data_IF_566963120846
#
_entry.id   IF_566963120846
#
_cell.length_a   1.000
_cell.length_b   1.000
_cell.length_c   1.000
_cell.angle_alpha   90.00
_cell.angle_beta   90.00
_cell.angle_gamma   90.00
#
_symmetry.space_group_name_H-M   'P 1'
#
loop_
_entity.id
_entity.type
_entity.pdbx_description
1 polymer ?
#
# COMPACT_ATOMS: atom_id res chain seq x y z
N UNK A 1 -10.16 0.95 -14.43
CA UNK A 1 -9.56 0.35 -13.32
C UNK A 1 -8.87 1.29 -12.39
N UNK A 2 -7.85 1.60 -12.76
CA UNK A 2 -6.97 2.02 -11.85
C UNK A 2 -7.25 3.75 -11.49
N UNK A 3 -8.50 4.49 -12.25
CA UNK A 3 -9.36 5.66 -11.46
C UNK A 3 -10.42 5.58 -10.89
N UNK A 4 -10.82 3.88 -10.67
CA UNK A 4 -12.08 3.62 -10.22
C UNK A 4 -11.78 3.56 -8.37
N UNK A 5 -13.25 3.93 -7.51
CA UNK A 5 -13.11 4.21 -6.38
C UNK A 5 -13.44 3.03 -5.86
N UNK A 6 -13.15 2.69 -4.38
CA UNK A 6 -13.00 1.35 -3.83
C UNK A 6 -14.48 0.97 -4.07
N UNK A 7 -15.54 1.20 -3.94
CA UNK A 7 -16.60 1.51 -4.64
C UNK A 7 -17.09 0.35 -6.08
N UNK A 8 -16.52 1.01 -6.82
CA UNK A 8 -16.05 0.61 -8.33
C UNK A 8 -15.81 -0.53 -8.11
N UNK A 9 -14.65 -0.65 -7.70
CA UNK A 9 -13.49 -2.19 -7.37
C UNK A 9 -14.36 -3.07 -7.20
N UNK A 10 -14.97 -2.89 -5.74
CA UNK A 10 -15.54 -3.89 -5.05
C UNK A 10 -16.74 -4.22 -5.85
N UNK A 11 -17.74 -3.29 -6.59
CA UNK A 11 -18.49 -3.77 -7.10
C UNK A 11 -18.43 -4.70 -8.53
N UNK A 12 -17.08 -4.02 -9.61
CA UNK A 12 -16.34 -5.34 -10.32
C UNK A 12 -16.27 -6.59 -10.28
N UNK A 13 -15.66 -6.86 -9.17
CA UNK A 13 -15.10 -7.74 -8.04
C UNK A 13 -16.14 -8.71 -8.02
N UNK A 14 -17.32 -8.62 -7.68
CA UNK A 14 -18.56 -8.98 -7.16
C UNK A 14 -18.97 -9.59 -8.40
N UNK A 15 -18.85 -8.59 -9.33
CA UNK A 15 -19.73 -8.90 -10.79
C UNK A 15 -19.17 -9.51 -11.37
N UNK A 16 -17.75 -10.02 -11.13
CA UNK A 16 -16.93 -10.88 -11.79
C UNK A 16 -16.84 -10.20 -13.20
N UNK A 17 -16.44 -8.58 -13.56
CA UNK A 17 -15.96 -8.08 -14.51
C UNK A 17 -14.36 -7.95 -14.39
N UNK A 18 -13.75 -7.90 -13.59
CA UNK A 18 -12.42 -8.42 -13.32
C UNK A 18 -12.23 -9.30 -12.28
N UNK A 19 -10.68 -9.87 -11.81
CA UNK A 19 -10.87 -11.00 -11.10
C UNK A 19 -9.64 -10.30 -10.19
N UNK A 20 -10.02 -10.55 -8.82
CA UNK A 20 -8.49 -10.04 -7.89
C UNK A 20 -7.04 -9.79 -8.59
N UNK A 21 -6.76 -11.44 -8.49
CA UNK A 21 -5.25 -11.52 -9.78
C UNK A 21 -4.84 -10.44 -10.88
N UNK A 22 -6.54 -9.96 -11.82
CA UNK A 22 -5.92 -9.42 -12.92
C UNK A 22 -6.07 -8.43 -12.17
N UNK A 23 -6.59 -7.86 -11.04
CA UNK A 23 -6.80 -5.98 -10.25
C UNK A 23 -5.32 -6.05 -10.20
N UNK A 24 -5.09 -7.37 -9.17
CA UNK A 24 -3.35 -6.93 -8.34
C UNK A 24 -2.71 -6.72 -9.41
N UNK A 25 -2.40 -7.56 -10.46
CA UNK A 25 -1.51 -7.07 -11.65
C UNK A 25 -1.45 -5.91 -12.44
N UNK A 26 -2.14 -5.48 -12.29
CA UNK A 26 -2.81 -3.83 -13.00
C UNK A 26 -2.21 -2.97 -11.92
N UNK A 27 -2.14 -3.43 -11.12
CA UNK A 27 -1.47 -1.94 -9.97
C UNK A 27 0.11 -2.61 -9.77
N UNK A 28 0.23 -3.91 -9.59
CA UNK A 28 1.56 -4.21 -9.25
C UNK A 28 2.52 -3.88 -10.47
N UNK A 29 1.83 -3.95 -11.91
CA UNK A 29 2.70 -3.29 -13.15
C UNK A 29 2.87 -1.87 -13.50
N UNK A 30 1.95 -1.29 -12.70
CA UNK A 30 2.09 0.50 -12.24
C UNK A 30 3.07 0.49 -11.59
N UNK A 31 2.93 -0.03 -10.26
CA UNK A 31 4.40 0.41 -9.11
C UNK A 31 5.61 -0.39 -10.12
N UNK A 32 5.87 -1.03 -10.69
CA UNK A 32 6.70 -1.41 -11.00
C UNK A 32 7.17 -0.44 -12.16
N UNK A 33 6.52 0.26 -12.87
CA UNK A 33 6.97 1.23 -13.80
C UNK A 33 7.31 2.40 -13.13
N UNK A 34 6.45 3.09 -12.28
CA UNK A 34 6.14 4.25 -11.56
C UNK A 34 6.97 4.75 -10.48
N UNK A 35 7.33 3.52 -9.52
CA UNK A 35 7.96 3.35 -8.09
C UNK A 35 9.61 3.87 -8.25
N UNK A 36 9.93 3.63 -8.95
CA UNK A 36 11.70 3.91 -9.90
C UNK A 36 12.06 5.29 -9.22
N UNK A 37 10.74 6.40 -10.13
CA UNK A 37 10.58 7.78 -9.69
C UNK A 37 10.24 8.06 -8.31
N UNK A 38 9.35 7.58 -8.20
CA UNK A 38 8.33 8.08 -6.63
C UNK A 38 8.80 7.61 -5.92
N UNK A 39 10.03 6.47 -5.56
CA UNK A 39 10.01 5.64 -4.36
C UNK A 39 9.11 5.69 -3.27
N UNK A 40 7.79 4.97 -3.79
CA UNK A 40 6.60 5.45 -2.80
C UNK A 40 6.74 3.99 -2.04
N UNK A 41 7.25 3.00 -3.15
CA UNK A 41 6.86 1.61 -1.98
C UNK A 41 8.86 1.33 -1.54
N UNK A 42 8.91 0.52 -0.67
CA UNK A 42 9.86 -0.11 0.00
C UNK A 42 9.69 -1.68 -0.38
N UNK A 43 9.04 -1.70 0.18
CA UNK A 43 8.75 -3.49 -0.29
C UNK A 43 7.52 -3.89 -1.16
N UNK A 44 7.94 -4.58 -2.04
CA UNK A 44 6.97 -5.27 -3.07
C UNK A 44 6.99 -6.89 -3.37
N UNK A 45 6.27 -7.51 -3.20
CA UNK A 45 6.53 -9.11 -3.37
C UNK A 45 5.61 -9.33 -4.21
N UNK A 46 5.35 -9.46 -5.76
CA UNK A 46 4.52 -9.98 -6.76
C UNK A 46 4.00 -11.44 -6.76
N UNK A 47 4.85 -12.20 -5.62
CA UNK A 47 4.36 -13.56 -5.74
C UNK A 47 2.96 -13.26 -4.35
N UNK A 48 3.69 -13.08 -3.71
CA UNK A 48 3.07 -13.21 -1.96
C UNK A 48 1.35 -12.26 -2.52
N UNK A 49 1.25 -10.77 -2.89
CA UNK A 49 0.51 -10.52 -3.74
C UNK A 49 -0.26 -11.08 -4.40
N UNK A 50 0.05 -11.98 -5.72
CA UNK A 50 -0.76 -12.80 -5.95
C UNK A 50 -1.13 -13.93 -5.57
N UNK A 51 -0.71 -14.59 -4.68
CA UNK A 51 -1.04 -15.67 -4.00
C UNK A 51 -2.45 -15.31 -3.40
N UNK A 52 -2.51 -13.75 -2.43
CA UNK A 52 -3.23 -13.39 -1.50
C UNK A 52 -4.30 -13.11 -2.27
N UNK A 53 -4.23 -12.90 -4.01
CA UNK A 53 -5.72 -12.40 -4.96
C UNK A 53 -6.42 -13.66 -5.44
N UNK A 54 -5.56 -15.09 -6.03
CA UNK A 54 -6.04 -15.81 -6.15
C UNK A 54 -7.17 -16.27 -4.79
N UNK A 55 -6.20 -16.24 -3.87
CA UNK A 55 -7.19 -16.77 -2.41
C UNK A 55 -8.46 -16.17 -2.52
N UNK A 56 -8.51 -14.70 -2.51
CA UNK A 56 -9.51 -13.76 -2.78
C UNK A 56 -10.14 -14.18 -4.19
N UNK A 57 -10.22 -14.57 -5.17
CA UNK A 57 -10.69 -15.00 -6.26
C UNK A 57 -11.96 -16.02 -5.62
N UNK A 58 -11.10 -17.33 -5.02
CA UNK A 58 -11.31 -18.89 -4.72
C UNK A 58 -12.61 -18.58 -3.42
N UNK A 59 -12.37 -17.41 -2.59
CA UNK A 59 -13.41 -16.62 -2.17
C UNK A 59 -14.39 -16.01 -2.56
N UNK A 60 -14.60 -15.06 -3.62
CA UNK A 60 -15.43 -14.93 -4.42
C UNK A 60 -16.23 -15.79 -4.75
N UNK A 61 -15.66 -16.59 -5.90
CA UNK A 61 -16.02 -17.74 -6.30
C UNK A 61 -17.20 -18.62 -5.27
N UNK A 62 -16.89 -19.06 -4.08
CA UNK A 62 -17.60 -19.77 -3.21
C UNK A 62 -18.93 -18.91 -2.74
N UNK A 63 -19.17 -17.88 -3.24
CA UNK A 63 -20.02 -16.61 -2.39
C UNK A 63 -19.51 -15.96 -0.90
N UNK A 64 -18.33 -16.13 -0.59
CA UNK A 64 -17.63 -16.04 1.01
C UNK A 64 -17.84 -14.46 0.96
N UNK A 65 -17.51 -13.52 0.30
CA UNK A 65 -17.29 -12.37 -0.53
C UNK A 65 -17.57 -11.49 0.57
N UNK A 66 -16.91 -10.58 1.10
CA UNK A 66 -17.27 -9.19 1.76
C UNK A 66 -16.81 -8.43 1.37
N UNK A 67 -17.09 -6.99 1.52
CA UNK A 67 -17.24 -5.76 0.55
C UNK A 67 -15.55 -5.45 0.16
N UNK A 68 -14.59 -6.29 0.73
CA UNK A 68 -13.24 -5.57 0.52
C UNK A 68 -12.55 -6.53 -0.06
N UNK A 69 -12.99 -8.04 -0.02
CA UNK A 69 -12.42 -9.12 -0.72
C UNK A 69 -11.82 -9.39 -1.78
N UNK A 70 -10.51 -9.14 -2.49
CA UNK A 70 -10.11 -9.13 -3.73
C UNK A 70 -9.25 -7.55 -3.43
N UNK A 71 -9.71 -6.53 -3.01
CA UNK A 71 -8.63 -5.06 -3.47
C UNK A 71 -7.80 -4.86 -3.03
N UNK A 72 -6.89 -4.67 -3.91
CA UNK A 72 -5.89 -4.22 -3.17
C UNK A 72 -5.38 -3.04 -2.61
N UNK A 73 -4.71 -3.67 -1.85
CA UNK A 73 -4.03 -1.87 -0.95
C UNK A 73 -2.45 -1.69 -0.27
N UNK A 74 -2.26 -0.60 -0.05
CA UNK A 74 -0.71 -0.94 0.32
C UNK A 74 -0.52 0.21 1.84
N UNK A 75 0.35 -0.77 2.53
CA UNK A 75 0.18 -0.07 3.79
C UNK A 75 1.41 0.60 4.19
N UNK A 76 1.40 1.27 4.82
CA UNK A 76 2.49 2.16 5.42
C UNK A 76 3.53 0.80 6.04
N UNK A 77 4.89 1.40 6.08
CA UNK A 77 6.17 0.16 6.29
C UNK A 77 6.36 0.32 8.04
N UNK A 78 5.65 0.86 8.91
CA UNK A 78 5.31 0.72 9.74
C UNK A 78 4.48 -0.33 10.52
N UNK A 79 3.56 -0.62 9.90
CA UNK A 79 2.65 -2.06 10.02
C UNK A 79 3.35 -2.89 10.05
N UNK A 80 3.69 -3.75 11.86
CA UNK A 80 3.40 -5.71 11.02
C UNK A 80 2.93 -5.99 10.43
N UNK A 81 3.13 -7.30 9.27
CA UNK A 81 2.65 -8.16 8.30
C UNK A 81 3.59 -8.80 8.43
N UNK A 82 2.79 -9.97 9.00
CA UNK A 82 3.42 -11.32 8.95
C UNK A 82 3.83 -11.96 7.58
N UNK A 83 5.24 -12.33 7.89
CA UNK A 83 6.16 -12.84 6.40
C UNK A 83 5.74 -11.84 5.60
N UNK A 84 6.31 -10.43 5.88
CA UNK A 84 6.98 -9.19 5.49
C UNK A 84 7.92 -8.50 5.85
N UNK A 85 8.44 -7.98 4.82
CA UNK A 85 9.45 -7.06 5.49
C UNK A 85 9.18 -5.86 6.10
N UNK A 86 9.34 -5.51 7.38
CA UNK A 86 9.10 -4.31 8.07
C UNK A 86 10.10 -3.62 8.30
N UNK A 87 10.43 -2.32 8.00
CA UNK A 87 11.55 -1.92 8.12
C UNK A 87 11.58 -0.03 8.92
N UNK A 88 10.16 -0.17 8.98
CA UNK A 88 9.75 1.62 9.69
C UNK A 88 10.84 2.21 8.98
N UNK A 89 11.22 2.31 7.49
CA UNK A 89 12.15 3.33 6.87
C UNK A 89 13.28 3.47 7.29
N UNK A 90 13.92 2.27 8.70
CA UNK A 90 15.56 2.24 9.27
C UNK A 90 16.14 1.23 8.49
N UNK A 91 16.98 1.31 8.27
CA UNK A 91 18.72 0.98 8.46
C UNK A 91 18.40 -0.49 9.12
N UNK A 92 18.21 -0.29 10.70
CA UNK A 92 18.16 -0.99 11.63
C UNK A 92 17.09 -2.32 11.57
N UNK A 93 16.02 -1.98 10.99
CA UNK A 93 15.00 -3.05 10.88
C UNK A 93 15.22 -3.47 9.29
N UNK A 94 15.87 -3.31 8.48
CA UNK A 94 16.22 -3.91 7.08
C UNK A 94 16.10 -5.42 6.89
N UNK A 95 16.21 -6.25 7.85
CA UNK A 95 16.18 -7.25 7.61
C UNK A 95 15.33 -8.14 8.34
N UNK A 96 14.56 -7.42 9.31
CA UNK A 96 13.06 -7.85 10.26
C UNK A 96 11.86 -8.46 9.32
N UNK A 97 11.91 -9.56 8.83
CA UNK A 97 10.72 -9.95 8.92
C UNK A 97 9.32 -10.39 9.63
N UNK A 98 8.39 -9.38 9.51
CA UNK A 98 7.45 -9.52 11.28
C UNK A 98 6.86 -10.82 11.07
N UNK A 99 6.69 -11.64 12.66
CA UNK A 99 6.06 -12.93 12.67
C UNK A 99 4.53 -12.75 12.98
N UNK A 100 4.31 -11.53 13.27
CA UNK A 100 2.89 -11.45 13.42
C UNK A 100 2.34 -10.45 12.53
N UNK A 101 1.17 -10.23 12.29
CA UNK A 101 0.27 -9.12 12.13
C UNK A 101 -0.22 -8.00 13.07
N UNK A 102 -0.11 -7.14 12.94
CA UNK A 102 -0.86 -5.68 13.53
C UNK A 102 -2.33 -6.03 13.13
N UNK A 103 -2.51 -5.35 14.45
CA UNK A 103 -4.15 -5.62 14.55
C UNK A 103 -5.47 -4.63 13.44
N UNK A 104 -4.53 -3.91 13.00
CA UNK A 104 -4.70 -3.56 11.53
C UNK A 104 -5.03 -4.59 9.97
N UNK A 105 -3.79 -4.92 10.05
CA UNK A 105 -3.16 -5.86 9.24
C UNK A 105 -3.92 -6.97 9.09
N UNK A 106 -4.80 -7.82 10.37
CA UNK A 106 -4.88 -8.78 10.77
C UNK A 106 -6.49 -8.94 10.20
N UNK A 107 -6.93 -7.94 10.43
CA UNK A 107 -8.74 -7.16 10.09
C UNK A 107 -8.44 -7.09 8.50
N UNK A 108 -7.87 -6.31 7.66
CA UNK A 108 -7.57 -6.55 6.31
C UNK A 108 -7.51 -7.75 5.75
N UNK A 109 -6.42 -8.34 6.34
CA UNK A 109 -6.55 -9.82 5.68
C UNK A 109 -7.79 -10.71 6.10
N UNK A 110 -8.59 -10.79 7.35
CA UNK A 110 -9.86 -11.32 7.40
C UNK A 110 -10.60 -10.71 6.39
N UNK A 111 -10.78 -9.16 6.12
CA UNK A 111 -11.83 -8.99 5.27
C UNK A 111 -11.09 -9.11 3.37
N UNK A 112 -9.96 -9.89 3.44
CA UNK A 112 -10.16 -11.14 2.32
C UNK A 112 -9.00 -9.29 1.69
N UNK A 113 -8.62 -8.62 2.01
CA UNK A 113 -7.73 -7.53 1.05
C UNK A 113 -6.51 -7.86 0.85
N UNK A 114 -6.04 -7.49 -0.37
CA UNK A 114 -4.91 -8.31 -0.83
C UNK A 114 -3.75 -6.71 -0.92
N UNK A 115 -2.38 -7.46 -0.03
CA UNK A 115 -1.37 -6.33 0.12
C UNK A 115 -0.56 -6.39 -1.33
N UNK A 116 -0.26 -5.21 -1.78
CA UNK A 116 0.42 -4.52 -3.07
C UNK A 116 2.39 -4.68 -2.67
N UNK A 117 1.98 -3.92 -0.73
CA UNK A 117 3.34 -4.10 -0.68
C UNK A 117 3.88 -2.85 0.55
N UNK A 118 4.73 -2.31 0.90
CA UNK A 118 4.87 -1.85 1.68
C UNK A 118 5.21 -0.32 1.65
N UNK A 119 4.76 0.96 1.95
CA UNK A 119 5.06 2.02 1.78
C UNK A 119 6.02 3.10 2.03
N UNK A 120 6.84 3.38 1.52
CA UNK A 120 7.91 4.12 2.25
C UNK A 120 7.45 5.39 3.35
N UNK A 121 8.46 5.86 4.42
CA UNK A 121 7.80 6.95 5.47
C UNK A 121 9.12 7.37 5.52
N UNK A 122 8.89 8.46 6.66
CA UNK A 122 10.32 8.96 7.50
C UNK A 122 10.39 7.57 8.63
N UNK A 123 11.95 7.94 8.80
CA UNK A 123 12.31 6.99 10.16
C UNK A 123 11.75 7.04 11.27
N UNK A 124 11.05 5.62 11.46
CA UNK A 124 10.31 5.32 12.82
C UNK A 124 8.82 6.32 12.94
N UNK A 125 8.23 6.53 11.81
CA UNK A 125 7.36 8.25 11.74
C UNK A 125 7.81 8.98 12.47
N UNK A 126 9.15 9.75 12.74
CA UNK A 126 9.54 10.74 12.86
C UNK A 126 9.83 11.36 12.23
N UNK A 127 9.16 12.22 11.70
CA UNK A 127 9.22 13.38 10.40
C UNK A 127 7.99 13.77 10.09
N UNK A 128 8.13 14.89 8.75
CA UNK A 128 7.13 15.30 8.17
C UNK A 128 7.32 15.44 6.90
N UNK A 129 8.39 15.23 6.10
CA UNK A 129 8.51 15.42 4.80
C UNK A 129 8.92 13.90 4.00
N UNK A 130 9.35 13.12 4.57
CA UNK A 130 9.41 11.48 4.27
C UNK A 130 11.22 11.51 3.42
N UNK A 131 11.98 12.40 4.06
CA UNK A 131 13.24 12.80 3.80
C UNK A 131 14.18 12.18 4.37
N UNK A 132 13.79 11.40 6.08
CA UNK A 132 14.61 10.94 6.75
C UNK A 132 14.83 9.35 6.78
N UNK A 133 14.07 8.71 5.50
CA UNK A 133 13.84 7.59 5.26
C UNK A 133 15.20 7.01 4.95
N UNK A 134 15.95 5.71 4.98
CA UNK A 134 17.08 5.03 4.84
C UNK A 134 17.08 4.73 3.54
N UNK A 135 15.97 4.56 3.15
CA UNK A 135 15.95 3.99 1.34
C UNK A 135 15.47 5.05 0.86
N UNK A 136 15.73 6.48 1.04
CA UNK A 136 15.73 7.39 0.67
C UNK A 136 14.33 8.17 0.18
N UNK A 137 14.50 9.45 -0.19
CA UNK A 137 12.74 10.55 -0.04
C UNK A 137 12.14 10.05 -1.16
N UNK A 138 11.13 10.02 -0.85
CA UNK A 138 9.44 9.88 -1.56
C UNK A 138 9.35 11.31 -2.22
N UNK A 139 9.14 10.86 -3.15
CA UNK A 139 8.75 12.35 -4.43
C UNK A 139 7.73 12.84 -4.49
N UNK A 140 6.46 13.68 -4.68
CA UNK A 140 5.58 14.14 -4.80
C UNK A 140 5.13 14.00 -6.39
N UNK A 141 3.93 13.31 -6.62
CA UNK A 141 3.42 13.01 -7.75
C UNK A 141 3.57 13.75 -8.60
N UNK A 142 2.70 15.44 -7.77
CA UNK A 142 2.92 16.37 -8.77
C UNK A 142 4.11 17.47 -9.28
N UNK A 143 5.10 16.80 -8.58
CA UNK A 143 6.21 17.83 -8.74
C UNK A 143 7.20 16.75 -8.03
N UNK A 144 8.45 16.15 -8.75
CA UNK A 144 9.19 15.51 -8.29
C UNK A 144 10.16 16.15 -7.91
N UNK A 145 10.72 17.30 -7.45
CA UNK A 145 10.86 18.05 -7.19
C UNK A 145 10.55 18.57 -5.55
N UNK A 146 9.24 18.32 -5.41
CA UNK A 146 8.79 18.41 -4.29
C UNK A 146 8.14 17.36 -3.05
N UNK A 147 8.55 17.70 -1.56
CA UNK A 147 8.37 16.72 -0.92
C UNK A 147 6.88 16.29 -0.75
N UNK A 148 6.17 14.85 -0.64
CA UNK A 148 5.00 14.54 -0.35
C UNK A 148 4.73 14.81 0.77
N UNK A 149 5.41 15.61 2.03
CA UNK A 149 4.87 15.59 3.10
C UNK A 149 5.46 13.60 4.26
N UNK A 150 5.05 13.77 5.04
CA UNK A 150 5.17 12.91 6.31
C UNK A 150 4.67 12.84 7.39
N UNK A 151 4.78 11.59 8.14
CA UNK A 151 5.87 10.58 7.69
C UNK A 151 5.65 9.42 6.94
N UNK A 152 3.53 9.41 6.68
CA UNK A 152 3.28 8.62 5.38
C UNK A 152 3.28 9.33 4.17
N UNK A 153 4.38 9.72 3.33
CA UNK A 153 4.48 10.33 2.34
C UNK A 153 4.24 8.94 1.36
N UNK A 154 5.15 8.20 1.57
CA UNK A 154 4.67 7.38 0.51
C UNK A 154 3.24 6.47 0.14
N UNK A 155 2.67 6.20 1.64
CA UNK A 155 1.08 5.94 1.06
C UNK A 155 0.55 7.02 0.41
N UNK A 156 0.69 8.61 0.98
CA UNK A 156 0.09 9.12 0.09
C UNK A 156 0.21 9.74 -1.53
N UNK A 157 1.88 9.17 -1.35
CA UNK A 157 2.28 9.23 -3.26
C UNK A 157 2.19 8.50 -3.14
N UNK A 158 1.61 7.15 -3.53
CA UNK A 158 1.55 6.06 -3.76
C UNK A 158 -0.45 6.37 -3.65
N UNK A 159 -1.22 6.23 -3.50
CA UNK A 159 -2.69 6.88 -4.06
C UNK A 159 -2.53 7.97 -4.65
N UNK A 160 -2.30 8.78 -4.61
CA UNK A 160 -2.22 10.21 -5.74
C UNK A 160 -1.78 9.74 -7.01
N UNK A 161 -0.35 8.64 -7.46
CA UNK A 161 -0.08 8.27 -8.49
C UNK A 161 -0.90 7.26 -8.64
N UNK A 162 -1.48 6.98 -8.21
CA UNK A 162 -2.70 5.68 -8.55
C UNK A 162 -1.60 4.39 -8.78
N UNK A 163 -0.95 4.37 -7.31
CA UNK A 163 -0.12 3.52 -7.44
C UNK A 163 -0.68 1.86 -6.88
N UNK A 164 -1.77 2.95 -6.01
CA UNK A 164 -2.82 1.96 -4.95
C UNK A 164 -4.31 2.47 -4.87
N UNK A 165 -5.49 1.81 -4.72
CA UNK A 165 -6.34 2.38 -4.63
C UNK A 165 -6.80 2.88 -3.21
N UNK A 166 -6.29 3.33 -2.39
CA UNK A 166 -6.12 2.77 -1.01
C UNK A 166 -4.37 2.63 -0.17
N UNK A 167 -4.68 3.53 0.44
CA UNK A 167 -3.50 2.90 1.49
C UNK A 167 -3.15 3.20 2.77
N UNK A 168 -2.55 2.40 3.99
CA UNK A 168 -2.87 3.02 5.52
C UNK A 168 -1.72 3.78 6.20
N UNK A 169 -2.18 4.41 7.10
CA UNK A 169 -1.21 5.47 7.45
C UNK A 169 -1.17 5.75 8.68
N UNK A 170 -0.58 6.34 9.71
CA UNK A 170 -0.54 6.79 11.15
C UNK A 170 -0.19 8.32 11.25
N UNK A 171 -1.33 8.69 12.44
CA UNK A 171 -1.20 10.03 12.06
C UNK A 171 -1.38 10.40 13.90
N UNK A 172 -0.01 11.20 14.44
CA UNK A 172 0.07 11.37 15.15
C UNK A 172 -0.06 13.20 15.80
N UNK A 173 1.21 13.50 14.66
CA UNK A 173 0.94 14.77 14.69
C UNK A 173 0.70 15.47 13.12
N UNK A 174 -0.05 14.70 12.51
CA UNK A 174 -0.58 15.46 11.14
C UNK A 174 0.34 14.43 9.75
N UNK A 175 0.98 13.41 10.14
CA UNK A 175 1.19 12.30 9.73
C UNK A 175 0.30 11.71 8.56
N UNK A 176 -0.82 11.29 8.13
CA UNK A 176 -1.54 11.34 7.05
C UNK A 176 -1.98 12.78 6.67
N UNK A 177 -2.66 13.56 7.45
CA UNK A 177 -3.33 15.05 6.86
C UNK A 177 -2.65 15.75 6.02
N UNK A 178 -1.79 15.82 6.74
CA UNK A 178 -0.06 16.56 5.80
C UNK A 178 0.06 15.97 4.63
N UNK A 179 0.99 14.79 4.65
CA UNK A 179 1.23 14.19 3.34
C UNK A 179 -0.10 14.22 2.35
N UNK A 180 -1.28 13.81 3.06
CA UNK A 180 -2.76 14.01 2.16
C UNK A 180 -2.53 15.01 1.37
N UNK A 181 -2.54 16.01 1.86
CA UNK A 181 -2.84 17.98 1.57
C UNK A 181 -1.94 18.39 0.46
N UNK A 182 -0.86 17.27 0.71
CA UNK A 182 0.30 17.92 -0.50
C UNK A 182 0.28 17.00 -1.52
N UNK A 183 -0.56 15.98 -1.62
CA UNK A 183 -0.45 15.38 -2.93
C UNK A 183 -2.35 14.76 -3.50
N UNK A 184 -2.65 15.66 -2.71
CA UNK A 184 -3.76 15.39 -3.24
C UNK A 184 -5.20 14.54 -2.63
#
# INVERSE_FOLDING_TARGET
MINASLKDLAAALAGKKISSAELATLFLERIGARNPQLNAFITVDREKSLAMARAADARIARGEAGPLTGIPLAHKDIFCAEGWLTTCGSKMLSNFVSPYDATVIARFKAAGTVTLGKTNMDEFAMGSSNETSFYGPVKNPWDAAAVPGGSSGGSAAAVSARLAPAATGTDTGGSIRQPAALCG
#
